data_IF_473791754820
#
_entry.id   IF_473791754820
#
_cell.length_a   1.000
_cell.length_b   1.000
_cell.length_c   1.000
_cell.angle_alpha   90.00
_cell.angle_beta   90.00
_cell.angle_gamma   90.00
#
_symmetry.space_group_name_H-M   'P 1'
#
loop_
_entity.id
_entity.type
_entity.pdbx_description
1 polymer ?
#
# COMPACT_ATOMS: atom_id res chain seq x y z
N UNK A 1 32.89 39.21 -34.74
CA UNK A 1 32.05 38.02 -34.35
C UNK A 1 32.86 37.19 -32.93
N UNK A 2 32.21 37.21 -32.20
CA UNK A 2 33.01 36.72 -30.93
C UNK A 2 32.07 35.87 -30.13
N UNK A 3 30.79 35.29 -30.34
CA UNK A 3 29.46 35.11 -29.61
C UNK A 3 30.20 34.18 -28.12
N UNK A 4 30.08 34.65 -27.10
CA UNK A 4 30.08 33.25 -26.07
C UNK A 4 29.78 34.40 -24.97
N UNK A 5 28.87 34.71 -24.34
CA UNK A 5 28.82 35.46 -22.76
C UNK A 5 27.79 33.75 -22.04
N UNK A 6 28.98 33.65 -21.38
CA UNK A 6 28.99 32.18 -20.51
C UNK A 6 27.87 32.68 -19.37
N UNK A 7 26.63 32.90 -19.71
CA UNK A 7 25.65 33.73 -18.09
C UNK A 7 25.38 31.86 -17.26
N UNK A 8 26.62 32.10 -16.18
CA UNK A 8 26.55 30.92 -15.07
C UNK A 8 25.45 31.68 -14.38
N UNK A 9 23.97 31.05 -14.37
CA UNK A 9 23.35 30.79 -13.27
C UNK A 9 23.93 30.04 -12.16
N UNK A 10 24.10 30.56 -10.89
CA UNK A 10 24.39 30.13 -9.91
C UNK A 10 22.96 30.30 -8.97
N UNK A 11 22.76 28.66 -8.63
CA UNK A 11 21.44 28.55 -7.59
C UNK A 11 22.14 29.17 -6.23
N UNK A 12 21.28 29.61 -5.37
CA UNK A 12 21.84 29.59 -4.20
C UNK A 12 21.98 28.65 -3.15
N UNK A 13 21.46 27.56 -3.53
CA UNK A 13 21.58 26.25 -3.10
C UNK A 13 22.83 25.38 -3.09
N UNK A 14 23.31 25.92 -4.42
CA UNK A 14 24.80 25.19 -4.81
C UNK A 14 25.90 25.88 -3.90
N UNK A 15 25.51 27.47 -4.14
CA UNK A 15 27.14 27.98 -3.50
C UNK A 15 26.17 28.20 -1.70
N UNK A 16 25.69 27.99 -1.05
CA UNK A 16 25.29 27.21 0.58
C UNK A 16 26.27 26.32 0.55
N UNK A 17 25.97 25.11 -0.27
CA UNK A 17 26.69 23.36 -0.25
C UNK A 17 28.19 24.19 -0.24
N UNK A 18 28.88 25.03 -1.49
CA UNK A 18 29.81 24.63 -1.70
C UNK A 18 30.62 25.71 -0.64
N UNK A 19 30.20 26.61 -0.13
CA UNK A 19 30.72 27.45 1.22
C UNK A 19 30.81 26.79 2.33
N UNK A 20 29.58 25.43 2.60
CA UNK A 20 29.84 24.48 3.34
C UNK A 20 30.89 23.69 3.48
N UNK A 21 30.71 22.94 2.45
CA UNK A 21 31.75 21.61 1.70
C UNK A 21 33.06 21.89 2.03
N UNK A 22 33.50 23.84 1.53
CA UNK A 22 35.17 24.04 1.21
C UNK A 22 35.60 24.32 2.40
N UNK A 23 35.05 24.30 3.66
CA UNK A 23 36.09 24.50 4.84
C UNK A 23 36.56 22.75 5.46
N UNK A 24 35.28 22.32 5.34
CA UNK A 24 35.03 20.74 5.56
C UNK A 24 36.19 19.85 4.32
N UNK A 25 36.00 20.56 3.38
CA UNK A 25 37.19 19.91 2.61
C UNK A 25 38.66 20.40 3.04
N UNK A 26 39.23 21.52 2.70
CA UNK A 26 40.12 22.33 3.50
C UNK A 26 40.77 21.21 4.85
N UNK A 27 39.71 21.16 5.76
CA UNK A 27 40.63 20.64 7.08
C UNK A 27 40.61 19.17 6.91
N UNK A 28 40.07 18.22 6.07
CA UNK A 28 39.74 16.89 5.71
C UNK A 28 41.51 17.01 4.60
N UNK A 29 41.78 17.62 3.75
CA UNK A 29 42.93 17.77 3.10
C UNK A 29 43.88 18.08 4.26
N UNK A 30 43.52 19.34 4.73
CA UNK A 30 44.91 19.24 5.87
C UNK A 30 45.37 18.13 6.82
N UNK A 31 44.39 17.17 7.18
CA UNK A 31 44.23 16.35 8.09
C UNK A 31 45.27 14.81 7.53
N UNK A 32 44.68 14.97 6.26
CA UNK A 32 45.59 13.60 5.05
C UNK A 32 46.62 14.38 5.20
N UNK A 33 46.90 15.64 4.57
CA UNK A 33 48.53 15.79 4.22
C UNK A 33 49.60 15.95 5.62
N UNK A 34 48.66 15.72 6.93
CA UNK A 34 49.48 16.14 7.99
C UNK A 34 49.77 14.52 8.55
N UNK A 35 49.42 13.39 7.79
CA UNK A 35 49.98 11.92 7.76
C UNK A 35 51.26 11.69 7.57
N UNK A 36 51.56 10.74 8.48
CA UNK A 36 53.40 10.24 8.27
C UNK A 36 53.33 9.60 7.09
N UNK A 37 53.29 10.00 5.58
CA UNK A 37 53.11 9.50 4.37
C UNK A 37 55.26 8.89 4.16
N UNK A 38 55.96 9.36 4.37
CA UNK A 38 57.71 9.29 4.52
C UNK A 38 57.56 8.25 5.22
N UNK A 39 56.89 7.38 6.66
CA UNK A 39 57.03 6.22 7.18
C UNK A 39 57.15 5.00 6.45
N UNK A 40 58.16 4.19 7.17
CA UNK A 40 58.40 2.62 6.44
C UNK A 40 56.88 1.86 6.69
N UNK A 41 55.98 2.39 7.69
CA UNK A 41 54.93 1.92 7.82
C UNK A 41 53.10 2.12 7.01
N UNK A 42 53.81 3.12 6.51
CA UNK A 42 52.80 4.20 5.63
C UNK A 42 51.72 2.97 4.28
N UNK A 43 51.48 2.39 3.95
CA UNK A 43 51.08 1.22 3.21
C UNK A 43 50.39 0.44 4.22
N UNK A 44 51.06 0.35 5.21
CA UNK A 44 50.24 -0.53 6.16
C UNK A 44 48.90 0.12 6.58
N UNK A 45 49.23 1.29 7.49
CA UNK A 45 47.67 2.28 7.95
C UNK A 45 47.03 2.77 6.77
N UNK A 46 47.65 2.82 5.52
CA UNK A 46 46.75 3.24 4.76
C UNK A 46 45.37 2.40 4.23
N UNK A 47 46.39 0.70 4.13
CA UNK A 47 45.29 -0.15 4.02
C UNK A 47 44.10 -0.62 5.29
N UNK A 48 44.89 -0.37 6.22
CA UNK A 48 43.96 -0.64 7.57
C UNK A 48 42.21 0.58 7.84
N UNK A 49 43.19 1.76 7.43
CA UNK A 49 41.96 2.77 7.12
C UNK A 49 41.20 2.57 6.33
N UNK A 50 41.41 2.11 5.24
CA UNK A 50 40.77 1.98 3.66
C UNK A 50 39.70 0.46 4.28
N UNK A 51 40.25 -0.40 4.64
CA UNK A 51 39.33 -1.34 5.07
C UNK A 51 38.56 -1.42 5.70
N UNK A 52 38.82 -0.28 7.32
CA UNK A 52 37.78 0.36 8.05
C UNK A 52 36.59 1.26 7.23
N UNK A 53 36.55 1.75 6.73
CA UNK A 53 35.84 2.82 5.67
C UNK A 53 35.52 1.84 4.94
N UNK A 54 36.08 0.39 4.18
CA UNK A 54 34.94 -0.06 3.20
C UNK A 54 33.96 -0.91 4.03
N UNK A 55 34.20 -1.72 5.70
CA UNK A 55 33.63 -2.30 5.94
C UNK A 55 32.43 -1.34 6.74
N UNK A 56 32.77 -0.36 7.02
CA UNK A 56 31.87 0.79 7.51
C UNK A 56 30.52 0.91 6.39
N UNK A 57 31.19 1.31 5.17
CA UNK A 57 30.54 1.57 3.71
C UNK A 57 29.08 0.02 3.69
N UNK A 58 30.09 -0.63 3.82
CA UNK A 58 29.23 -2.09 2.70
C UNK A 58 28.28 -2.65 4.11
N UNK A 59 28.28 -2.42 5.64
CA UNK A 59 27.48 -2.39 6.45
C UNK A 59 26.70 -1.13 6.60
N UNK A 60 27.04 0.25 6.14
CA UNK A 60 25.68 0.88 6.08
C UNK A 60 24.95 0.81 5.78
N UNK A 61 25.18 0.70 4.44
CA UNK A 61 24.54 0.64 2.70
C UNK A 61 22.91 -0.48 2.88
N UNK A 62 23.13 -1.40 3.59
CA UNK A 62 22.19 -2.31 3.96
C UNK A 62 21.52 -1.95 4.92
N UNK A 63 21.86 -1.53 5.76
CA UNK A 63 21.51 -1.47 7.07
C UNK A 63 20.06 0.29 6.42
N UNK A 64 21.11 1.73 5.92
CA UNK A 64 19.68 2.43 5.72
C UNK A 64 19.08 1.81 4.53
N UNK A 65 19.79 1.12 3.65
CA UNK A 65 18.66 0.65 2.52
C UNK A 65 17.53 -0.45 3.41
N UNK A 66 17.74 -0.77 4.08
CA UNK A 66 16.77 -1.63 5.15
C UNK A 66 15.65 -1.19 6.08
N UNK A 67 16.15 -0.04 6.46
CA UNK A 67 14.75 0.81 6.91
C UNK A 67 14.16 1.67 5.99
N UNK A 68 14.51 1.90 4.93
CA UNK A 68 13.49 2.02 3.47
C UNK A 68 12.78 0.64 3.16
N UNK A 69 13.28 0.07 3.01
CA UNK A 69 12.52 -1.21 2.39
C UNK A 69 11.34 -1.41 3.34
N UNK A 70 11.64 -1.58 4.87
CA UNK A 70 10.55 -1.59 5.85
C UNK A 70 9.28 -0.62 5.82
N UNK A 71 9.83 0.87 5.98
CA UNK A 71 9.07 1.53 5.82
C UNK A 71 7.91 1.45 4.42
N UNK A 72 8.63 1.42 3.20
CA UNK A 72 8.02 0.79 1.89
C UNK A 72 7.04 -0.56 1.87
N UNK A 73 7.65 -1.28 2.41
CA UNK A 73 6.32 -2.88 2.52
C UNK A 73 5.24 -2.33 3.71
N UNK A 74 5.95 -1.89 4.79
CA UNK A 74 4.58 -1.42 5.30
C UNK A 74 3.49 -0.63 4.66
N UNK A 75 4.09 0.24 4.14
CA UNK A 75 3.32 1.52 3.29
C UNK A 75 2.38 0.53 2.23
N UNK A 76 3.39 -0.25 1.32
CA UNK A 76 2.42 -1.27 0.79
C UNK A 76 1.70 -2.23 1.29
N UNK A 77 1.92 -2.81 2.47
CA UNK A 77 1.01 -3.75 2.93
C UNK A 77 -0.45 -2.75 3.90
N UNK A 78 0.19 -1.64 4.06
CA UNK A 78 -1.25 -0.84 4.78
C UNK A 78 -2.21 -0.24 3.35
N UNK A 79 -1.49 -0.27 2.55
CA UNK A 79 -2.00 0.25 0.82
C UNK A 79 -2.92 -1.48 0.78
N UNK A 80 -2.84 -2.28 0.71
CA UNK A 80 -3.70 -3.45 0.58
C UNK A 80 -4.64 -3.63 1.50
N UNK A 81 -4.29 -3.27 2.50
CA UNK A 81 -5.03 -3.89 3.67
C UNK A 81 -6.25 -2.51 3.70
N UNK A 82 -6.28 -1.33 3.06
CA UNK A 82 -7.30 -0.25 2.85
C UNK A 82 -7.91 -0.67 1.96
N UNK A 83 -7.15 -0.93 0.82
CA UNK A 83 -8.28 -1.18 -0.34
C UNK A 83 -8.78 -2.23 0.15
N UNK A 84 -8.85 -3.54 0.29
CA UNK A 84 -9.40 -4.68 0.74
C UNK A 84 -10.07 -4.42 1.95
N UNK A 85 -10.41 -3.01 2.81
CA UNK A 85 -11.44 -2.30 3.35
C UNK A 85 -12.52 -1.80 2.37
N UNK A 86 -11.91 -0.70 1.60
CA UNK A 86 -12.74 -0.03 0.85
C UNK A 86 -13.65 -1.19 -0.09
N UNK A 87 -12.77 -1.89 -0.65
CA UNK A 87 -13.78 -2.89 -1.27
C UNK A 87 -14.63 -3.66 -1.01
N UNK A 88 -14.50 -3.95 0.11
CA UNK A 88 -15.36 -4.98 1.20
C UNK A 88 -16.67 -3.75 1.72
N UNK A 89 -16.47 -2.28 2.09
CA UNK A 89 -17.11 -1.77 2.26
C UNK A 89 -18.31 -1.00 0.82
N UNK A 90 -17.49 -0.75 -0.29
CA UNK A 90 -18.34 -1.05 -1.44
C UNK A 90 -19.55 -1.84 -1.54
N UNK A 91 -18.91 -3.16 -1.72
CA UNK A 91 -19.49 -4.19 -1.52
C UNK A 91 -20.71 -4.57 -0.56
N UNK A 92 -20.54 -4.01 0.71
CA UNK A 92 -21.56 -3.98 1.82
C UNK A 92 -22.64 -3.34 1.90
N UNK A 93 -22.08 -2.12 1.24
CA UNK A 93 -22.91 -0.73 1.15
C UNK A 93 -23.99 -1.03 -0.08
N UNK A 94 -23.37 -1.46 -1.29
CA UNK A 94 -24.15 -1.64 -2.14
C UNK A 94 -25.77 -3.14 -2.06
N UNK A 95 -24.97 -4.37 -1.75
CA UNK A 95 -25.88 -5.12 -0.78
C UNK A 95 -27.02 -4.30 0.06
N UNK A 96 -26.51 -3.50 1.31
CA UNK A 96 -27.44 -2.60 2.26
C UNK A 96 -28.94 -2.11 1.12
N UNK A 97 -27.92 -1.42 -0.08
CA UNK A 97 -29.38 -0.41 -0.30
C UNK A 97 -29.78 -0.68 -1.27
N UNK A 98 -29.64 -2.15 -2.22
CA UNK A 98 -30.42 -2.80 -2.97
C UNK A 98 -31.24 -3.75 -1.95
N UNK A 99 -31.28 -3.76 -0.76
CA UNK A 99 -31.87 -4.91 0.03
C UNK A 99 -32.44 -3.80 1.48
N UNK A 100 -32.84 -3.02 1.92
CA UNK A 100 -33.47 -2.16 2.56
C UNK A 100 -34.00 -3.27 3.49
N UNK A 101 -33.69 -3.54 4.56
CA UNK A 101 -34.80 -4.48 5.50
C UNK A 101 -35.78 -6.06 4.55
N UNK A 102 -34.86 -6.44 3.73
CA UNK A 102 -35.24 -7.53 3.12
C UNK A 102 -36.14 -7.04 1.52
N UNK A 103 -36.57 -5.92 1.54
CA UNK A 103 -37.28 -5.03 0.21
C UNK A 103 -37.10 -4.73 -0.95
N UNK A 104 -37.51 -5.04 -1.89
CA UNK A 104 -36.70 -5.03 -3.30
C UNK A 104 -36.90 -3.12 -3.57
N UNK A 105 -36.54 -2.42 -2.98
CA UNK A 105 -36.43 -1.41 -3.09
C UNK A 105 -34.94 -0.82 -3.75
N UNK A 106 -35.37 -0.36 -5.04
CA UNK A 106 -34.43 0.27 -5.81
C UNK A 106 -32.97 -0.35 -6.36
N UNK A 107 -33.00 -1.92 -6.29
CA UNK A 107 -32.54 -2.67 -8.10
C UNK A 107 -32.79 -2.51 -9.38
N UNK A 108 -31.58 -2.12 -9.92
CA UNK A 108 -31.46 -1.94 -11.29
C UNK A 108 -31.06 -3.18 -11.55
N UNK A 109 -31.03 -4.32 -11.98
CA UNK A 109 -30.50 -5.38 -12.26
C UNK A 109 -29.30 -5.41 -13.32
N UNK A 110 -29.07 -4.25 -14.40
CA UNK A 110 -27.97 -4.37 -14.94
C UNK A 110 -27.08 -3.53 -14.27
N UNK A 111 -27.72 -2.42 -13.44
CA UNK A 111 -26.91 -1.49 -12.90
C UNK A 111 -25.97 -2.24 -12.13
N UNK A 112 -26.44 -2.41 -11.03
CA UNK A 112 -26.15 -3.81 -9.63
C UNK A 112 -25.32 -4.59 -10.03
N UNK A 113 -25.60 -5.77 -10.96
CA UNK A 113 -25.05 -6.81 -11.53
C UNK A 113 -23.74 -6.34 -12.34
N UNK A 114 -24.10 -5.33 -13.18
CA UNK A 114 -22.32 -4.57 -13.74
C UNK A 114 -21.49 -3.89 -12.26
N UNK A 115 -22.14 -3.38 -11.35
CA UNK A 115 -21.18 -2.34 -10.60
C UNK A 115 -20.35 -3.80 -9.33
N UNK A 116 -21.19 -4.75 -9.13
CA UNK A 116 -20.61 -5.91 -8.71
C UNK A 116 -19.79 -6.60 -9.26
N UNK A 117 -19.83 -6.76 -10.45
CA UNK A 117 -19.40 -7.40 -11.45
C UNK A 117 -17.73 -6.39 -11.67
N UNK A 118 -17.53 -5.22 -11.65
CA UNK A 118 -16.64 -4.15 -11.67
C UNK A 118 -15.62 -4.78 -10.26
N UNK A 119 -16.34 -4.79 -9.34
CA UNK A 119 -15.65 -5.25 -8.02
C UNK A 119 -15.33 -6.34 -7.96
N UNK A 120 -15.86 -7.23 -8.33
CA UNK A 120 -14.96 -9.15 -8.32
C UNK A 120 -13.76 -8.60 -9.54
N UNK A 121 -13.87 -8.12 -10.68
CA UNK A 121 -12.57 -7.84 -11.34
C UNK A 121 -11.16 -7.27 -10.83
N UNK A 122 -11.81 -6.12 -10.14
CA UNK A 122 -10.80 -5.37 -9.26
C UNK A 122 -9.62 -6.05 -7.88
N UNK A 123 -10.74 -6.73 -7.37
CA UNK A 123 -10.71 -7.60 -6.33
C UNK A 123 -9.90 -9.45 -6.96
N UNK A 124 -10.12 -9.30 -8.30
CA UNK A 124 -8.90 -10.67 -8.75
C UNK A 124 -7.73 -9.82 -9.01
N UNK A 125 -7.47 -8.69 -9.67
CA UNK A 125 -6.32 -8.25 -10.03
C UNK A 125 -5.36 -7.59 -8.98
N UNK A 126 -6.09 -7.17 -7.74
CA UNK A 126 -5.57 -6.45 -6.75
C UNK A 126 -4.70 -6.99 -6.01
N UNK A 127 -4.57 -8.05 -5.61
CA UNK A 127 -4.57 -9.01 -4.21
C UNK A 127 -3.42 -9.97 -4.73
N UNK A 128 -3.38 -10.49 -5.73
CA UNK A 128 -2.54 -11.50 -6.47
C UNK A 128 -0.92 -11.81 -5.73
N UNK A 129 -0.12 -10.61 -5.22
CA UNK A 129 1.01 -10.42 -4.99
C UNK A 129 0.95 -10.52 -3.29
N UNK A 130 -0.46 -10.36 -2.37
CA UNK A 130 -0.72 -10.22 -1.33
C UNK A 130 0.42 -12.01 -0.57
N UNK A 131 0.86 -11.13 0.63
CA UNK A 131 1.34 -12.47 1.67
C UNK A 131 0.54 -12.70 3.02
N UNK A 132 -0.32 -11.78 3.10
CA UNK A 132 -0.55 -11.76 4.53
C UNK A 132 -1.69 -13.00 4.47
N UNK A 133 -1.18 -13.95 5.36
CA UNK A 133 -2.83 -15.10 5.61
C UNK A 133 -4.00 -14.24 5.89
N UNK A 134 -4.27 -13.44 6.41
CA UNK A 134 -5.72 -13.35 6.88
C UNK A 134 -6.42 -12.35 5.83
N UNK A 135 -5.61 -11.71 5.34
CA UNK A 135 -6.19 -10.75 3.91
C UNK A 135 -6.40 -11.53 2.73
N UNK A 136 -5.01 -12.89 2.75
CA UNK A 136 -5.51 -13.73 1.48
C UNK A 136 -6.85 -14.40 1.68
N UNK A 137 -7.16 -15.10 2.79
CA UNK A 137 -8.50 -15.61 3.18
C UNK A 137 -9.62 -14.73 2.99
N UNK A 138 -9.33 -13.48 3.62
CA UNK A 138 -10.80 -12.83 3.21
C UNK A 138 -10.82 -12.52 1.84
N UNK A 139 -9.99 -12.00 1.14
CA UNK A 139 -10.18 -12.13 -0.38
C UNK A 139 -10.43 -13.13 -0.79
N UNK A 140 -10.16 -14.25 -0.93
CA UNK A 140 -10.77 -15.91 -0.91
C UNK A 140 -11.97 -15.38 -1.47
N UNK A 141 -12.41 -15.46 0.58
CA UNK A 141 -14.21 -15.37 0.75
C UNK A 141 -14.69 -14.58 0.18
N UNK A 142 -14.83 -13.57 -0.60
CA UNK A 142 -14.77 -12.62 -1.27
C UNK A 142 -15.17 -13.07 -2.66
N UNK A 143 -13.83 -13.35 -3.19
CA UNK A 143 -13.81 -13.30 -4.47
C UNK A 143 -14.35 -14.84 -4.49
N UNK A 144 -15.36 -15.82 -3.68
CA UNK A 144 -16.06 -16.73 -3.78
C UNK A 144 -17.38 -16.40 -3.86
N UNK A 145 -17.52 -15.76 -2.52
CA UNK A 145 -19.17 -15.18 -2.41
C UNK A 145 -19.96 -14.55 -3.26
N UNK A 146 -18.58 -13.23 -4.25
CA UNK A 146 -18.95 -12.44 -5.07
C UNK A 146 -19.92 -13.40 -6.32
N UNK A 147 -18.76 -13.85 -7.35
CA UNK A 147 -20.15 -14.53 -8.27
C UNK A 147 -21.38 -15.54 -7.92
N UNK A 148 -21.22 -15.78 -6.79
CA UNK A 148 -22.71 -15.99 -6.34
C UNK A 148 -23.53 -15.24 -5.93
N UNK A 149 -23.34 -14.04 -5.23
CA UNK A 149 -24.21 -13.04 -5.12
C UNK A 149 -24.48 -12.10 -6.59
N UNK A 150 -23.62 -12.20 -7.64
CA UNK A 150 -24.00 -11.76 -9.14
C UNK A 150 -24.80 -12.91 -9.95
N UNK A 151 -24.26 -14.20 -9.83
CA UNK A 151 -25.52 -15.14 -10.29
C UNK A 151 -26.84 -15.02 -9.84
N UNK A 152 -27.21 -14.92 -8.46
CA UNK A 152 -28.44 -14.44 -7.93
C UNK A 152 -28.78 -13.23 -8.32
N UNK A 153 -28.49 -12.19 -8.56
CA UNK A 153 -28.69 -11.37 -9.02
C UNK A 153 -29.18 -11.36 -10.18
N UNK A 154 -28.34 -11.85 -11.00
CA UNK A 154 -29.08 -12.26 -12.14
C UNK A 154 -30.58 -12.87 -12.68
N UNK A 155 -30.38 -14.18 -11.59
CA UNK A 155 -31.58 -14.78 -11.62
C UNK A 155 -32.91 -14.21 -11.16
N UNK A 156 -32.31 -13.57 -10.15
CA UNK A 156 -33.68 -12.36 -9.81
C UNK A 156 -33.99 -11.54 -10.64
N UNK A 157 -33.16 -10.54 -11.89
CA UNK A 157 -33.80 -9.96 -12.98
C UNK A 157 -34.63 -10.91 -13.77
N UNK A 158 -34.37 -12.22 -13.87
CA UNK A 158 -35.61 -13.14 -14.80
C UNK A 158 -36.44 -13.64 -13.80
N UNK A 159 -36.84 -13.19 -13.04
CA UNK A 159 -38.11 -14.19 -12.01
C UNK A 159 -38.85 -13.09 -10.98
N UNK A 160 -38.60 -11.85 -11.61
CA UNK A 160 -39.33 -10.86 -10.88
C UNK A 160 -41.05 -11.20 -10.46
N UNK A 161 -41.58 -12.49 -9.95
CA UNK A 161 -42.85 -12.75 -10.06
C UNK A 161 -43.27 -14.05 -9.15
N UNK A 162 -41.93 -14.88 -9.01
CA UNK A 162 -43.00 -16.18 -8.55
C UNK A 162 -41.34 -16.94 -7.51
N UNK A 163 -40.42 -16.26 -7.21
CA UNK A 163 -38.75 -17.09 -6.33
C UNK A 163 -38.68 -15.70 -5.74
N UNK A 164 -39.06 -15.27 -4.20
CA UNK A 164 -39.26 -14.29 -3.82
C UNK A 164 -38.82 -14.95 -2.58
N UNK A 165 -39.27 -15.98 -2.08
CA UNK A 165 -38.90 -16.41 -0.43
C UNK A 165 -37.69 -17.52 -0.93
N UNK A 166 -37.79 -18.36 -1.57
CA UNK A 166 -35.98 -19.13 -1.57
C UNK A 166 -34.85 -18.27 -1.88
N UNK A 167 -35.10 -17.25 -2.56
CA UNK A 167 -33.85 -16.81 -2.76
C UNK A 167 -33.36 -15.81 -1.95
N UNK A 168 -34.89 -15.17 -0.85
CA UNK A 168 -34.12 -14.21 0.51
C UNK A 168 -33.67 -14.88 1.50
N UNK A 169 -33.70 -16.46 1.12
CA UNK A 169 -32.79 -17.09 1.92
C UNK A 169 -31.33 -17.02 1.45
N UNK A 170 -30.91 -17.24 0.70
CA UNK A 170 -29.59 -17.46 -0.41
C UNK A 170 -29.66 -16.06 0.14
N UNK A 171 -29.83 -14.57 0.12
CA UNK A 171 -29.49 -13.65 0.39
C UNK A 171 -28.99 -13.35 1.40
N UNK A 172 -29.56 -13.65 2.72
CA UNK A 172 -29.59 -13.52 3.95
C UNK A 172 -28.49 -14.18 4.62
N UNK A 173 -27.87 -15.36 3.29
CA UNK A 173 -26.85 -15.82 3.74
C UNK A 173 -25.46 -15.29 3.40
N UNK A 174 -25.40 -14.78 1.85
CA UNK A 174 -24.05 -13.83 1.12
C UNK A 174 -23.85 -12.49 1.96
N UNK A 175 -25.30 -12.11 2.37
CA UNK A 175 -25.17 -10.64 3.64
C UNK A 175 -24.82 -11.03 4.45
N UNK A 176 -24.59 -12.05 5.08
CA UNK A 176 -23.97 -12.62 6.37
C UNK A 176 -22.38 -12.64 6.19
N UNK A 177 -22.94 -13.84 5.21
CA UNK A 177 -21.30 -13.42 5.03
C UNK A 177 -20.10 -12.44 4.53
N UNK A 178 -20.55 -11.65 3.75
CA UNK A 178 -19.96 -10.21 3.07
C UNK A 178 -20.05 -9.49 4.71
N UNK A 179 -21.07 -9.29 5.42
CA UNK A 179 -20.89 -8.29 6.79
C UNK A 179 -19.92 -9.23 7.90
N UNK A 180 -19.84 -10.36 7.66
CA UNK A 180 -18.68 -11.10 8.67
C UNK A 180 -17.58 -10.90 8.01
N UNK A 181 -17.23 -10.89 6.72
CA UNK A 181 -15.82 -10.47 5.85
C UNK A 181 -15.41 -9.48 6.17
N UNK A 182 -16.23 -8.05 6.05
CA UNK A 182 -16.36 -6.63 6.41
C UNK A 182 -15.99 -6.41 7.60
N UNK A 183 -16.28 -7.26 9.53
CA UNK A 183 -16.41 -7.06 10.14
C UNK A 183 -14.81 -7.43 10.91
N UNK A 184 -14.45 -8.47 10.03
CA UNK A 184 -12.68 -9.39 10.30
C UNK A 184 -12.00 -8.06 9.93
N UNK A 185 -12.07 -6.99 8.23
CA UNK A 185 -11.50 -6.38 8.12
C UNK A 185 -11.86 -4.94 8.89
N UNK A 186 -12.42 -4.31 9.17
CA UNK A 186 -12.80 -3.34 10.17
C UNK A 186 -11.65 -4.08 11.16
N UNK A 187 -11.98 -5.24 12.12
CA UNK A 187 -11.28 -5.50 13.02
C UNK A 187 -9.47 -5.15 12.71
N UNK A 188 -8.99 -5.87 11.61
CA UNK A 188 -7.58 -5.43 11.25
C UNK A 188 -7.49 -4.52 11.34
N UNK A 189 -8.17 -3.39 10.30
CA UNK A 189 -8.07 -1.98 10.50
C UNK A 189 -7.82 -1.18 11.63
N UNK A 190 -8.49 -1.91 12.64
CA UNK A 190 -8.70 -0.84 13.91
C UNK A 190 -7.52 -1.66 14.34
N UNK A 191 -6.96 -2.80 14.17
CA UNK A 191 -5.29 -3.37 15.15
C UNK A 191 -3.79 -2.17 14.26
N UNK A 192 -4.48 -1.20 13.29
CA UNK A 192 -3.44 -0.38 13.00
C UNK A 192 -3.08 0.61 14.34
N UNK A 193 -1.69 1.03 14.21
CA UNK A 193 -1.16 2.27 15.17
C UNK A 193 -2.59 3.34 15.03
N UNK A 194 -2.39 4.19 15.76
CA UNK A 194 -3.48 4.96 15.80
C UNK A 194 -3.19 6.20 14.88
N UNK A 195 -2.18 6.51 14.58
CA UNK A 195 -1.90 7.31 13.19
C UNK A 195 -1.82 6.96 11.68
N UNK A 196 -1.72 5.68 12.04
CA UNK A 196 -2.32 4.60 10.46
C UNK A 196 -3.53 4.52 10.33
N UNK A 197 -4.80 4.33 11.19
CA UNK A 197 -6.05 4.11 11.03
C UNK A 197 -6.89 4.93 10.36
N UNK A 198 -7.64 4.51 8.96
CA UNK A 198 -9.00 5.42 8.51
C UNK A 198 -9.54 6.00 9.46
N UNK A 199 -9.36 7.90 9.10
CA UNK A 199 -9.67 8.53 10.32
C UNK A 199 -11.82 8.64 10.03
N UNK A 200 -12.16 8.18 9.13
CA UNK A 200 -13.57 8.45 9.06
C UNK A 200 -13.75 5.91 9.17
N UNK A 201 -14.23 5.69 10.35
CA UNK A 201 -14.53 4.10 10.65
C UNK A 201 -16.07 4.38 10.21
N UNK A 202 -16.21 3.83 9.37
CA UNK A 202 -17.68 3.09 9.23
C UNK A 202 -18.06 2.00 10.01
N UNK A 203 -18.89 2.74 10.96
CA UNK A 203 -18.77 1.39 11.82
C UNK A 203 -19.96 0.21 11.44
N UNK A 204 -19.54 -0.67 11.60
CA UNK A 204 -20.39 -2.23 11.14
C UNK A 204 -21.71 -2.38 11.57
N UNK A 205 -22.28 -1.70 12.84
CA UNK A 205 -23.47 -1.94 12.93
C UNK A 205 -23.78 -3.16 13.39
#
# INVERSE_FOLDING_TARGET
>A
MLPNEFTIRLRPRSLLIGVLLSPFAVVLAVWIFSWPWSSSNASGWVQAVGSLIGLGIALWLPWREGRRREADEFRKNLGLARRLYYTAYEVSGRLGFMFPYGLYKGFDARSDIESVSRVLVRLNTTFDDDHDPRRVALTHQLRQNLPAVIANLDKFSGKQGDGEAALRHLWEYYKRNVESCWKEIVKLEQGLPANERTRNMHDPG
#
